data_IF_843402387813
#
_entry.id   IF_843402387813
#
_cell.length_a   1.000
_cell.length_b   1.000
_cell.length_c   1.000
_cell.angle_alpha   90.00
_cell.angle_beta   90.00
_cell.angle_gamma   90.00
#
_symmetry.space_group_name_H-M   'P 1'
#
loop_
_entity.id
_entity.type
_entity.pdbx_description
1 polymer ?
#
# COMPACT_ATOMS: atom_id res chain seq x y z
N UNK A 1 -2.35 15.76 -0.55
CA UNK A 1 -3.72 14.75 -0.70
C UNK A 1 -5.23 15.50 -0.72
N UNK A 2 -6.00 14.63 -1.47
CA UNK A 2 -7.21 15.07 -1.81
C UNK A 2 -8.78 14.67 -0.51
N UNK A 3 -9.15 15.55 0.30
CA UNK A 3 -10.07 15.05 1.50
C UNK A 3 -11.13 14.69 0.76
N UNK A 4 -11.77 14.99 -0.49
CA UNK A 4 -12.64 14.08 -0.88
C UNK A 4 -12.81 13.35 -1.30
N UNK A 5 -11.25 12.13 -1.70
CA UNK A 5 -10.96 10.53 -1.86
C UNK A 5 -11.32 9.99 -1.41
N UNK A 6 -12.62 8.90 -1.47
CA UNK A 6 -13.17 7.82 -0.88
C UNK A 6 -12.22 7.10 0.29
N UNK A 7 -11.10 6.98 -0.39
CA UNK A 7 -10.06 5.98 0.53
C UNK A 7 -9.69 6.84 1.38
N UNK A 8 -9.34 8.59 1.45
CA UNK A 8 -8.87 9.02 2.37
C UNK A 8 -9.82 9.54 3.38
N UNK A 9 -11.51 9.61 2.81
CA UNK A 9 -12.53 9.60 3.83
C UNK A 9 -12.30 8.10 4.68
N UNK A 10 -12.21 7.10 4.31
CA UNK A 10 -12.09 5.47 5.35
C UNK A 10 -10.97 5.83 5.87
N UNK A 11 -9.49 6.04 5.26
CA UNK A 11 -8.99 6.06 6.24
C UNK A 11 -8.82 6.66 7.44
N UNK A 12 -9.64 8.14 7.56
CA UNK A 12 -9.33 8.75 8.33
C UNK A 12 -10.50 8.48 9.68
N UNK A 13 -11.51 7.85 9.18
CA UNK A 13 -12.62 7.21 10.03
C UNK A 13 -11.95 6.13 10.93
N UNK A 14 -11.38 5.52 9.97
CA UNK A 14 -10.56 3.87 10.78
C UNK A 14 -9.37 4.86 11.39
N UNK A 15 -8.57 5.96 11.09
CA UNK A 15 -7.77 6.32 11.70
C UNK A 15 -7.83 7.32 13.31
N UNK A 16 -8.97 8.26 13.06
CA UNK A 16 -9.67 8.49 14.67
C UNK A 16 -9.92 7.69 15.48
N UNK A 17 -10.37 6.01 15.25
CA UNK A 17 -10.47 5.16 16.39
C UNK A 17 -9.23 4.22 16.33
N UNK A 18 -8.59 4.02 15.64
CA UNK A 18 -7.16 3.18 15.96
C UNK A 18 -6.24 3.99 16.83
N UNK A 19 -6.02 5.71 17.20
CA UNK A 19 -5.87 6.23 17.58
C UNK A 19 -5.79 5.92 19.20
N UNK A 20 -6.89 5.60 19.70
CA UNK A 20 -7.50 4.92 21.10
C UNK A 20 -6.54 4.20 22.12
N UNK A 21 -5.90 3.23 20.73
CA UNK A 21 -5.13 1.62 21.26
C UNK A 21 -3.74 1.86 21.43
N UNK A 22 -3.36 3.31 21.13
CA UNK A 22 -1.88 3.45 21.70
C UNK A 22 -1.04 2.67 21.11
N UNK A 23 -0.82 2.10 20.53
CA UNK A 23 0.02 1.39 19.47
C UNK A 23 0.56 1.51 18.44
N UNK A 24 1.36 1.81 17.99
CA UNK A 24 2.04 1.86 16.54
C UNK A 24 1.16 0.93 15.00
N UNK A 25 0.68 1.94 14.71
CA UNK A 25 -0.30 1.39 13.66
C UNK A 25 0.22 1.37 12.09
N UNK A 26 0.70 1.19 11.21
CA UNK A 26 1.12 1.78 10.44
C UNK A 26 0.26 1.67 8.93
N UNK A 27 -0.21 2.43 8.44
CA UNK A 27 -1.31 2.31 7.19
C UNK A 27 -0.62 1.86 6.05
N UNK A 28 -1.11 0.78 5.47
CA UNK A 28 -0.32 0.34 4.23
C UNK A 28 -1.20 -0.12 3.35
N UNK A 29 -1.30 -1.01 2.00
CA UNK A 29 -2.51 -1.26 1.40
C UNK A 29 -2.92 -0.10 0.30
N UNK A 30 -3.95 -0.66 -0.57
CA UNK A 30 -4.10 0.11 -1.54
C UNK A 30 -4.90 1.32 -1.17
N UNK A 31 -5.31 1.78 0.09
CA UNK A 31 -5.73 3.22 0.74
C UNK A 31 -4.73 4.32 0.46
N UNK A 32 -3.55 3.55 1.24
CA UNK A 32 -2.32 4.35 1.12
C UNK A 32 -1.90 4.91 -0.12
N UNK A 33 -2.06 4.42 -1.00
CA UNK A 33 -1.75 4.68 -2.41
C UNK A 33 -2.11 6.54 -2.71
N UNK A 34 -3.27 7.17 -2.09
CA UNK A 34 -4.01 7.85 -2.57
C UNK A 34 -3.17 9.07 -1.32
N UNK A 35 -2.59 8.57 -0.31
CA UNK A 35 -1.61 9.54 0.86
C UNK A 35 -0.62 9.89 0.20
N UNK A 36 -0.02 8.54 -0.52
CA UNK A 36 1.14 9.00 -1.25
C UNK A 36 1.71 9.88 -2.37
N UNK A 37 0.50 10.08 -3.11
CA UNK A 37 0.17 10.79 -4.18
C UNK A 37 0.87 12.17 -3.98
N UNK A 38 1.47 12.87 -4.56
CA UNK A 38 2.30 14.35 -4.44
C UNK A 38 1.71 15.66 -5.50
N UNK A 39 1.98 14.56 -7.14
CA UNK A 39 1.44 15.56 -8.40
C UNK A 39 0.43 16.41 -7.92
N UNK A 40 0.82 17.54 -8.80
CA UNK A 40 -0.57 18.55 -8.80
C UNK A 40 -1.67 18.05 -9.42
N UNK A 41 -1.47 16.78 -10.14
CA UNK A 41 -2.36 16.54 -11.63
C UNK A 41 -2.04 15.63 -10.69
N UNK A 42 -3.09 14.66 -10.08
CA UNK A 42 -3.09 13.13 -9.55
C UNK A 42 -3.43 12.35 -10.71
N UNK A 43 -3.13 11.17 -10.87
CA UNK A 43 -3.68 10.42 -11.38
C UNK A 43 -5.11 10.03 -10.68
N UNK A 44 -6.04 9.39 -11.46
CA UNK A 44 -7.22 9.01 -10.85
C UNK A 44 -6.88 7.23 -9.84
N UNK A 45 -7.24 7.46 -8.85
CA UNK A 45 -7.22 6.40 -7.96
C UNK A 45 -8.12 5.36 -7.68
N UNK A 46 -7.66 4.21 -7.67
CA UNK A 46 -8.82 3.21 -7.84
C UNK A 46 -9.38 3.69 -5.98
N UNK A 47 -10.44 3.04 -6.23
CA UNK A 47 -11.32 2.63 -4.83
C UNK A 47 -11.25 1.53 -4.33
N UNK A 48 -10.89 1.76 -3.23
CA UNK A 48 -9.99 0.26 -2.20
C UNK A 48 -12.03 -0.04 -1.32
N UNK A 49 -11.89 -1.22 -1.24
CA UNK A 49 -12.89 -2.23 -0.72
C UNK A 49 -12.64 -1.87 1.07
N UNK A 50 -11.21 -1.93 1.63
CA UNK A 50 -10.84 -2.12 2.90
C UNK A 50 -9.20 -1.07 3.11
N UNK A 51 -9.29 -1.07 4.46
CA UNK A 51 -8.09 -0.55 5.20
C UNK A 51 -7.38 -1.39 5.23
N UNK A 52 -5.75 -1.08 5.04
CA UNK A 52 -4.88 -2.39 5.50
C UNK A 52 -3.93 -1.50 6.70
N UNK A 53 -3.96 -2.93 7.37
CA UNK A 53 -2.77 -1.62 8.60
C UNK A 53 -1.75 -2.80 8.98
N UNK A 54 -0.68 -2.57 9.62
CA UNK A 54 0.23 -3.46 10.22
C UNK A 54 0.59 -2.85 10.73
N UNK A 55 0.68 -3.74 11.99
CA UNK A 55 1.29 -3.50 13.70
C UNK A 55 2.39 -4.63 13.93
N UNK A 56 3.05 -4.28 14.90
CA UNK A 56 4.28 -4.68 15.68
C UNK A 56 3.87 -5.56 16.89
N UNK A 57 4.24 -6.23 16.77
CA UNK A 57 3.44 -7.10 18.16
C UNK A 57 4.91 -8.45 18.24
N UNK A 58 5.10 -8.95 19.08
CA UNK A 58 6.25 -9.36 19.27
C UNK A 58 5.64 -11.26 19.60
N UNK A 59 4.71 -11.05 19.90
CA UNK A 59 4.02 -12.60 20.18
C UNK A 59 2.74 -12.62 19.55
N UNK A 60 1.87 -13.75 19.13
CA UNK A 60 0.90 -14.07 19.48
C UNK A 60 0.07 -13.55 20.55
N UNK A 61 0.11 -13.60 21.45
CA UNK A 61 -0.33 -12.87 22.81
C UNK A 61 -0.84 -11.76 23.11
N UNK A 62 0.84 -10.99 22.06
CA UNK A 62 0.30 -9.33 22.33
C UNK A 62 -0.71 -9.32 21.07
N UNK A 63 -0.78 -9.69 19.66
CA UNK A 63 -1.71 -9.77 19.00
C UNK A 63 -3.23 -10.15 19.38
N UNK A 64 -2.66 -10.91 19.98
CA UNK A 64 -4.31 -11.29 20.62
C UNK A 64 -5.29 -10.74 21.44
N UNK A 65 -3.88 -9.18 22.54
CA UNK A 65 -4.80 -8.15 23.66
C UNK A 65 -4.87 -7.36 22.42
N UNK A 66 -4.17 -7.08 21.72
CA UNK A 66 -4.39 -5.79 20.58
C UNK A 66 -5.82 -5.83 19.70
N UNK A 67 -6.49 -7.89 19.70
CA UNK A 67 -7.51 -7.64 19.40
C UNK A 67 -8.62 -7.61 20.35
N UNK A 68 -8.17 -7.91 21.49
CA UNK A 68 -9.66 -7.12 22.49
C UNK A 68 -9.33 -5.99 22.58
N UNK A 69 -8.54 -4.42 22.80
CA UNK A 69 -8.16 -3.59 22.65
C UNK A 69 -9.17 -3.02 21.68
N UNK A 70 -9.43 -3.62 20.13
CA UNK A 70 -9.70 -3.58 18.88
C UNK A 70 -11.36 -3.52 18.93
N UNK A 71 -11.71 -4.49 19.90
CA UNK A 71 -12.86 -4.78 20.12
C UNK A 71 -14.09 -3.90 21.29
N UNK A 72 -12.90 -3.00 21.97
CA UNK A 72 -13.45 -2.30 23.47
C UNK A 72 -13.27 -1.18 22.25
N UNK A 73 -12.69 -0.74 21.12
CA UNK A 73 -12.77 0.58 20.46
C UNK A 73 -13.83 0.15 19.96
N UNK A 74 -14.19 -1.00 19.75
CA UNK A 74 -15.71 -0.59 18.60
C UNK A 74 -15.76 -1.33 17.70
N UNK A 75 -14.04 -2.21 16.71
CA UNK A 75 -14.24 -2.91 15.88
C UNK A 75 -15.09 -4.47 15.67
N UNK A 76 -15.27 -4.88 15.61
CA UNK A 76 -16.19 -5.86 15.21
C UNK A 76 -15.53 -7.09 14.15
N UNK A 77 -15.21 -8.00 14.62
CA UNK A 77 -14.65 -9.04 13.85
C UNK A 77 -15.65 -9.43 12.50
N UNK A 78 -14.91 -9.55 10.80
CA UNK A 78 -15.48 -10.04 10.14
C UNK A 78 -16.19 -11.37 10.13
N UNK A 79 -17.08 -11.51 10.91
CA UNK A 79 -17.44 -12.92 11.04
C UNK A 79 -18.31 -13.93 9.35
N UNK A 80 -18.23 -12.83 7.97
CA UNK A 80 -19.08 -13.48 6.99
C UNK A 80 -18.07 -14.71 6.22
N UNK A 81 -18.64 -15.79 6.17
CA UNK A 81 -18.10 -16.79 4.99
C UNK A 81 -16.89 -16.25 4.34
N UNK A 82 -15.74 -17.11 4.54
CA UNK A 82 -14.98 -16.80 3.86
C UNK A 82 -13.85 -15.57 4.29
N UNK A 83 -14.49 -14.79 5.18
CA UNK A 83 -13.61 -13.55 5.68
C UNK A 83 -12.64 -14.18 6.15
N UNK A 84 -10.99 -13.30 5.72
CA UNK A 84 -10.04 -13.56 6.46
C UNK A 84 -10.11 -13.29 8.01
N UNK A 85 -9.17 -13.84 9.14
CA UNK A 85 -9.34 -14.33 10.18
C UNK A 85 -8.39 -12.58 10.94
N UNK A 86 -7.44 -11.95 9.97
CA UNK A 86 -7.41 -10.68 10.32
C UNK A 86 -8.09 -9.65 10.34
N UNK A 87 -9.71 -9.63 9.51
CA UNK A 87 -10.30 -8.76 9.05
C UNK A 87 -11.45 -8.91 10.04
N UNK A 88 -11.62 -7.02 10.24
CA UNK A 88 -12.70 -6.25 11.64
C UNK A 88 -13.14 -5.29 10.40
N UNK A 89 -14.70 -4.72 10.88
CA UNK A 89 -15.37 -3.95 10.63
C UNK A 89 -15.45 -2.73 11.47
N UNK A 90 -15.78 -1.54 11.07
CA UNK A 90 -15.89 -0.01 12.04
C UNK A 90 -17.41 0.63 10.99
N UNK A 91 -18.19 0.03 11.34
CA UNK A 91 -19.80 0.39 10.41
C UNK A 91 -19.78 -0.40 9.17
N UNK A 92 -19.56 0.49 8.22
CA UNK A 92 -19.52 0.09 6.51
C UNK A 92 -17.78 -0.25 6.01
N UNK A 93 -16.76 0.26 7.20
CA UNK A 93 -15.02 0.16 7.03
C UNK A 93 -15.01 -1.45 7.41
N UNK A 94 -14.29 -1.63 6.46
CA UNK A 94 -13.44 -2.77 6.59
C UNK A 94 -12.26 -2.85 6.53
N UNK A 95 -11.20 -3.46 7.87
CA UNK A 95 -10.01 -2.77 8.28
C UNK A 95 -9.39 -4.20 8.23
N UNK A 96 -8.56 -4.60 7.46
CA UNK A 96 -7.42 -5.87 7.93
C UNK A 96 -5.90 -5.27 8.78
N UNK A 97 -6.02 -5.58 9.83
CA UNK A 97 -5.24 -6.19 10.79
C UNK A 97 -3.89 -6.77 10.65
N UNK A 98 -3.10 -6.43 10.07
CA UNK A 98 -2.06 -7.58 9.74
C UNK A 98 -0.87 -7.32 10.93
N UNK A 99 0.15 -8.76 11.50
CA UNK A 99 1.43 -8.09 12.36
C UNK A 99 2.36 -8.16 11.12
N UNK A 100 3.28 -7.71 11.68
CA UNK A 100 4.62 -7.47 10.92
C UNK A 100 5.36 -8.90 10.58
N UNK A 101 5.65 -9.34 11.82
CA UNK A 101 5.90 -10.25 11.88
C UNK A 101 5.39 -11.83 11.30
N UNK A 102 5.82 -12.65 10.61
CA UNK A 102 5.12 -14.11 9.85
C UNK A 102 4.86 -15.04 10.81
N UNK A 103 5.20 -15.26 11.88
CA UNK A 103 5.62 -15.88 12.76
C UNK A 103 4.30 -15.88 13.78
N UNK A 104 3.81 -14.90 13.63
CA UNK A 104 2.35 -14.70 14.33
C UNK A 104 1.26 -15.21 13.74
N UNK A 105 0.76 -14.86 12.60
CA UNK A 105 -0.21 -15.62 11.71
C UNK A 105 -0.04 -16.51 10.89
N UNK A 106 1.17 -16.91 10.64
CA UNK A 106 1.97 -17.84 9.56
C UNK A 106 2.47 -17.21 7.91
N UNK A 107 1.63 -16.13 7.86
CA UNK A 107 2.00 -15.35 6.64
C UNK A 107 2.40 -13.62 7.21
N UNK A 108 2.97 -13.35 6.05
CA UNK A 108 3.14 -11.72 6.27
C UNK A 108 4.06 -11.29 4.76
N UNK A 109 3.87 -9.96 4.66
CA UNK A 109 4.59 -9.66 3.37
C UNK A 109 6.16 -9.37 4.06
N UNK A 110 7.08 -9.91 3.46
CA UNK A 110 8.56 -9.38 4.19
C UNK A 110 8.90 -8.01 4.15
N UNK A 111 8.29 -6.80 3.64
CA UNK A 111 8.49 -5.91 3.58
C UNK A 111 7.96 -4.92 4.44
N UNK A 112 6.59 -5.97 5.26
CA UNK A 112 6.09 -4.88 6.67
C UNK A 112 6.97 -4.68 7.94
N UNK A 113 7.71 -5.61 8.15
CA UNK A 113 9.16 -4.81 9.51
C UNK A 113 9.64 -3.90 9.13
N UNK A 114 10.10 -3.27 7.78
CA UNK A 114 10.57 -2.51 7.05
C UNK A 114 9.67 -1.57 7.25
N UNK A 115 8.56 -1.48 6.81
CA UNK A 115 7.10 -0.50 6.57
C UNK A 115 6.89 -0.13 8.34
N UNK A 116 6.88 -0.90 9.03
CA UNK A 116 6.94 -0.44 10.52
C UNK A 116 8.09 0.37 10.81
N UNK A 117 9.70 0.30 10.33
CA UNK A 117 10.86 0.85 11.10
C UNK A 117 10.54 2.27 9.98
N UNK A 118 10.33 2.57 9.25
CA UNK A 118 10.48 3.37 8.07
C UNK A 118 9.07 4.44 8.12
N UNK A 119 8.10 4.06 8.50
CA UNK A 119 7.12 4.56 8.41
C UNK A 119 6.73 6.15 8.89
N UNK A 120 6.27 7.22 7.98
CA UNK A 120 6.33 8.58 8.36
C UNK A 120 5.18 8.66 8.93
N UNK A 121 5.05 10.25 9.42
CA UNK A 121 3.58 10.88 10.00
C UNK A 121 3.32 11.52 8.36
N UNK A 122 1.95 11.18 8.67
CA UNK A 122 0.84 11.82 8.06
C UNK A 122 -0.81 12.79 8.81
N UNK A 123 -0.74 13.69 8.65
CA UNK A 123 -1.59 14.46 9.25
C UNK A 123 -3.19 14.37 7.65
N UNK A 124 -3.91 13.37 8.63
CA UNK A 124 -5.30 13.46 7.99
C UNK A 124 -6.07 14.53 8.02
N UNK A 125 -7.40 14.15 7.14
CA UNK A 125 -8.07 16.24 7.18
C UNK A 125 -8.89 15.92 8.10
N UNK A 126 -9.35 15.27 9.30
CA UNK A 126 -9.88 15.50 10.66
C UNK A 126 -8.77 16.09 11.74
N UNK A 127 -7.85 16.45 11.38
CA UNK A 127 -6.57 16.61 12.29
C UNK A 127 -5.87 15.22 13.15
N UNK A 128 -6.55 13.87 12.70
CA UNK A 128 -6.00 13.00 13.25
C UNK A 128 -4.26 12.39 12.42
N UNK A 129 -3.46 12.19 13.33
CA UNK A 129 -2.17 11.96 12.59
C UNK A 129 -1.93 10.39 12.76
N UNK A 130 -1.57 9.88 11.35
CA UNK A 130 -0.79 8.57 10.91
C UNK A 130 0.34 8.15 11.11
N UNK A 131 0.59 7.12 11.41
CA UNK A 131 1.78 6.51 10.74
C UNK A 131 1.59 5.69 8.84
N UNK A 132 2.03 6.37 8.39
CA UNK A 132 1.95 6.24 6.67
C UNK A 132 2.93 5.02 6.29
N UNK A 133 3.30 4.55 5.60
CA UNK A 133 4.41 3.55 4.92
C UNK A 133 5.15 4.32 3.84
N UNK A 134 6.09 4.38 3.80
CA UNK A 134 7.18 5.16 2.91
C UNK A 134 7.12 4.48 1.27
N UNK A 135 6.97 5.67 0.61
CA UNK A 135 6.58 5.49 -1.17
C UNK A 135 7.22 4.07 -1.37
N UNK A 136 8.66 4.28 -1.26
CA UNK A 136 9.50 2.91 -1.75
C UNK A 136 9.06 1.75 -1.05
N UNK A 137 8.87 1.75 0.21
CA UNK A 137 8.46 0.40 1.01
C UNK A 137 6.64 0.20 0.14
N UNK A 138 6.58 0.62 0.20
CA UNK A 138 4.74 0.55 -0.31
C UNK A 138 5.06 -0.02 -1.72
N UNK A 139 5.88 0.26 -2.54
CA UNK A 139 6.39 -0.07 -3.83
C UNK A 139 6.28 -1.57 -3.62
N UNK A 140 7.42 -1.63 -3.08
CA UNK A 140 7.87 -2.61 -2.78
C UNK A 140 6.89 -4.36 -2.10
N UNK A 141 6.12 -3.56 -1.40
CA UNK A 141 4.88 -4.50 -0.60
C UNK A 141 4.57 -4.45 -1.70
N UNK A 142 3.65 -4.10 -2.48
CA UNK A 142 2.94 -4.08 -3.90
C UNK A 142 3.35 -4.90 -4.83
N UNK A 143 4.80 -4.60 -4.95
CA UNK A 143 5.06 -5.90 -6.22
C UNK A 143 5.19 -7.29 -5.56
N UNK A 144 5.84 -7.44 -4.15
CA UNK A 144 5.82 -8.58 -3.46
C UNK A 144 4.36 -9.52 -3.69
N UNK A 145 3.39 -9.10 -3.14
CA UNK A 145 2.08 -9.56 -3.30
C UNK A 145 1.69 -9.82 -4.92
N UNK A 146 1.75 -8.63 -5.57
CA UNK A 146 1.74 -8.93 -7.06
C UNK A 146 2.52 -10.48 -7.82
N UNK A 147 3.67 -10.29 -7.06
CA UNK A 147 4.61 -12.03 -7.78
C UNK A 147 4.13 -12.97 -7.18
N UNK A 148 3.79 -12.69 -5.91
CA UNK A 148 3.53 -14.25 -5.05
C UNK A 148 2.06 -14.64 -5.53
N UNK A 149 0.88 -13.47 -5.71
CA UNK A 149 -0.33 -14.17 -6.31
C UNK A 149 -0.46 -14.76 -7.69
N UNK A 150 0.29 -15.22 -8.27
CA UNK A 150 0.43 -16.09 -9.80
C UNK A 150 1.71 -15.91 -10.49
N UNK A 151 3.03 -15.78 -10.10
CA UNK A 151 3.92 -15.59 -11.08
C UNK A 151 4.15 -14.42 -11.93
N UNK A 152 3.51 -13.24 -11.19
CA UNK A 152 3.00 -12.11 -12.35
C UNK A 152 2.38 -12.27 -13.44
N UNK A 153 1.72 -13.00 -13.51
CA UNK A 153 0.98 -13.58 -14.99
C UNK A 153 -0.48 -12.46 -14.79
N UNK A 154 -0.82 -12.05 -13.90
CA UNK A 154 -2.00 -10.87 -13.83
C UNK A 154 -1.71 -9.20 -14.26
N UNK A 155 -1.42 -9.20 -15.30
CA UNK A 155 -0.97 -7.36 -15.58
C UNK A 155 -2.10 -6.64 -15.27
N UNK A 156 -3.09 -7.21 -14.75
CA UNK A 156 -4.16 -6.26 -15.07
C UNK A 156 -4.66 -6.51 -13.31
N UNK A 157 -3.92 -6.79 -12.17
CA UNK A 157 -4.19 -6.63 -10.97
C UNK A 157 -4.16 -5.58 -10.07
N UNK A 158 -4.77 -5.56 -9.19
CA UNK A 158 -5.17 -4.71 -8.24
C UNK A 158 -3.82 -3.74 -7.66
N UNK A 159 -2.57 -4.58 -7.47
CA UNK A 159 -1.21 -4.88 -6.57
C UNK A 159 -0.92 -4.03 -7.48
N UNK A 160 -0.46 -4.29 -8.93
CA UNK A 160 0.26 -3.73 -10.03
C UNK A 160 -0.12 -2.06 -10.39
N UNK A 161 -1.59 -2.33 -10.48
CA UNK A 161 -2.01 -0.70 -10.75
C UNK A 161 -1.99 0.46 -9.64
N UNK A 162 -2.22 -0.07 -8.17
CA UNK A 162 -1.90 0.72 -7.18
C UNK A 162 -0.26 0.81 -7.41
N UNK A 163 0.85 0.64 -8.07
CA UNK A 163 1.90 0.54 -7.81
C UNK A 163 2.10 1.41 -8.98
N UNK A 164 1.79 1.09 -10.11
CA UNK A 164 1.47 2.19 -11.63
C UNK A 164 0.88 3.75 -11.13
N UNK A 165 0.17 3.78 -10.33
CA UNK A 165 -0.88 4.91 -9.15
C UNK A 165 0.24 5.28 -9.32
N UNK A 166 1.27 5.20 -8.05
CA UNK A 166 2.17 5.96 -7.43
C UNK A 166 3.35 6.13 -8.02
N UNK A 167 3.60 5.65 -9.05
CA UNK A 167 4.56 5.57 -10.08
C UNK A 167 4.32 6.98 -10.81
N UNK A 168 3.04 7.17 -11.41
CA UNK A 168 2.73 8.05 -12.17
C UNK A 168 2.22 8.99 -11.11
N UNK A 169 2.28 9.33 -9.99
CA UNK A 169 1.39 10.26 -8.53
C UNK A 169 1.96 11.19 -7.77
N UNK A 170 3.71 10.33 -7.92
CA UNK A 170 4.66 10.93 -6.95
C UNK A 170 6.01 11.28 -7.27
N UNK A 171 6.20 11.98 -7.54
CA UNK A 171 7.27 12.75 -8.37
C UNK A 171 8.91 12.42 -7.75
N UNK A 172 8.77 12.72 -6.70
CA UNK A 172 9.98 12.47 -5.72
C UNK A 172 10.15 10.99 -5.55
N UNK A 173 9.40 9.97 -5.95
CA UNK A 173 9.83 8.19 -5.78
C UNK A 173 11.12 8.11 -6.19
N UNK A 174 11.43 8.57 -7.20
CA UNK A 174 12.74 8.15 -7.23
C UNK A 174 14.37 8.21 -6.84
N UNK A 175 14.07 10.07 -5.91
CA UNK A 175 14.54 10.14 -4.95
C UNK A 175 14.76 10.05 -3.52
N UNK A 176 13.48 9.18 -3.10
CA UNK A 176 13.39 8.48 -1.85
C UNK A 176 13.67 7.45 -2.16
N UNK A 177 14.43 6.20 -3.09
CA UNK A 177 15.18 5.02 -2.93
C UNK A 177 16.53 5.63 -2.85
N UNK A 178 17.17 6.69 -2.80
CA UNK A 178 18.66 7.34 -2.17
C UNK A 178 18.70 7.34 -0.94
N UNK A 179 20.00 6.22 -0.44
CA UNK A 179 19.96 5.92 0.52
C UNK A 179 19.28 4.73 1.34
N UNK A 180 18.54 4.04 0.86
CA UNK A 180 17.62 3.66 1.69
C UNK A 180 18.26 1.81 1.58
N UNK A 181 17.82 0.85 2.26
CA UNK A 181 18.44 -0.49 2.00
C UNK A 181 18.41 -1.08 0.44
N UNK A 182 20.02 -1.46 0.59
CA UNK A 182 20.39 -2.16 -0.63
C UNK A 182 19.34 -3.26 -1.47
N UNK A 183 18.86 -4.05 -0.50
CA UNK A 183 17.65 -5.41 -0.74
C UNK A 183 16.54 -4.79 -1.05
N UNK A 184 16.13 -3.70 -0.30
CA UNK A 184 14.67 -3.57 -0.58
C UNK A 184 14.87 -2.65 -2.50
N UNK A 185 16.00 -1.79 -2.44
CA UNK A 185 15.95 -0.60 -3.88
C UNK A 185 16.57 -1.82 -5.18
N UNK A 186 17.10 -3.27 -4.65
CA UNK A 186 17.34 -3.99 -5.76
C UNK A 186 16.25 -4.67 -6.00
N UNK A 187 15.38 -5.45 -5.29
CA UNK A 187 14.08 -5.87 -5.72
C UNK A 187 13.26 -5.15 -6.58
N UNK A 188 12.89 -4.03 -5.90
CA UNK A 188 12.17 -3.18 -6.48
C UNK A 188 12.71 -2.85 -8.15
N UNK A 189 14.03 -2.68 -8.40
CA UNK A 189 14.71 -2.16 -9.76
C UNK A 189 14.75 -3.81 -10.92
N UNK A 190 15.10 -4.76 -10.44
CA UNK A 190 14.76 -6.00 -10.72
C UNK A 190 13.30 -6.49 -10.94
N UNK A 191 12.78 -6.22 -9.84
CA UNK A 191 10.92 -6.23 -10.52
C UNK A 191 10.19 -5.64 -11.80
N UNK A 192 11.14 -4.45 -11.69
CA UNK A 192 10.94 -3.23 -12.66
C UNK A 192 11.31 -3.64 -14.09
N UNK A 193 12.37 -4.38 -14.06
CA UNK A 193 13.19 -4.90 -15.06
C UNK A 193 12.55 -5.95 -15.69
N UNK A 194 12.51 -6.14 -15.17
CA UNK A 194 11.40 -7.79 -15.66
C UNK A 194 10.35 -7.71 -15.91
N UNK A 195 9.29 -6.54 -15.80
CA UNK A 195 8.01 -6.30 -15.90
C UNK A 195 7.95 -5.52 -17.20
N UNK A 196 9.18 -4.51 -17.33
CA UNK A 196 9.71 -4.04 -19.03
C UNK A 196 10.22 -5.07 -20.32
N UNK A 197 11.25 -6.20 -19.22
CA UNK A 197 10.94 -6.92 -20.66
C UNK A 197 10.05 -8.42 -21.00
N UNK A 198 8.72 -7.91 -20.15
CA UNK A 198 7.80 -9.17 -20.32
C UNK A 198 7.23 -8.16 -21.88
N UNK A 199 6.86 -9.09 -22.94
CA UNK A 199 6.24 -7.76 -24.33
C UNK A 199 5.12 -7.66 -24.10
N UNK A 200 3.97 -8.43 -23.50
CA UNK A 200 2.90 -7.94 -23.08
C UNK A 200 2.65 -7.04 -22.20
N UNK A 201 3.58 -6.72 -20.90
CA UNK A 201 3.04 -5.71 -20.02
C UNK A 201 3.48 -4.28 -20.65
N UNK A 202 3.66 -3.66 -22.08
CA UNK A 202 3.37 -1.83 -22.53
C UNK A 202 2.07 -2.49 -23.17
N UNK A 203 1.51 -3.51 -23.83
CA UNK A 203 0.25 -3.46 -24.21
C UNK A 203 -1.28 -3.37 -22.95
N UNK A 204 -0.69 -3.79 -21.88
CA UNK A 204 -1.55 -3.83 -20.67
C UNK A 204 -1.31 -2.33 -19.74
N UNK A 205 -0.17 -1.63 -20.00
CA UNK A 205 -0.18 -0.34 -18.89
C UNK A 205 -1.39 0.68 -19.55
N UNK A 206 -1.45 1.08 -20.87
CA UNK A 206 -2.54 2.02 -20.86
C UNK A 206 -3.99 1.27 -19.95
N UNK A 207 -4.28 0.22 -19.98
CA UNK A 207 -5.26 -0.05 -18.96
C UNK A 207 -5.08 0.46 -17.82
N UNK A 208 -4.40 0.31 -16.98
CA UNK A 208 -4.34 1.00 -15.63
C UNK A 208 -4.04 2.48 -15.33
N UNK A 209 -4.30 3.13 -16.43
CA UNK A 209 -4.81 4.18 -16.50
C UNK A 209 -6.02 4.39 -16.90
N UNK A 210 -6.61 5.79 -16.59
CA UNK A 210 -7.99 5.80 -17.22
C UNK A 210 -8.10 6.38 -18.47
N UNK A 211 -9.26 6.07 -18.85
CA UNK A 211 -9.54 5.76 -20.36
C UNK A 211 -9.45 8.04 -21.12
N UNK A 212 -9.19 8.43 -20.60
CA UNK A 212 -9.17 10.01 -20.92
C UNK A 212 -7.93 10.15 -21.11
N UNK A 213 -8.20 11.26 -22.68
CA UNK A 213 -7.47 11.89 -23.00
C UNK A 213 -5.79 12.30 -22.22
N UNK A 214 -6.07 12.85 -21.09
CA UNK A 214 -5.13 13.90 -20.41
C UNK A 214 -4.57 12.24 -19.47
N UNK A 215 -4.84 11.04 -18.67
CA UNK A 215 -4.79 10.14 -18.57
C UNK A 215 -3.48 9.42 -19.33
N UNK A 216 -4.29 9.30 -20.67
CA UNK A 216 -3.62 8.19 -21.44
C UNK A 216 -2.09 9.04 -22.47
N UNK A 217 -2.05 10.83 -22.01
CA UNK A 217 -0.86 11.56 -22.52
C UNK A 217 0.39 10.99 -21.40
N UNK A 218 0.13 10.24 -20.18
CA UNK A 218 0.85 10.45 -19.31
C UNK A 218 1.57 9.04 -19.49
N UNK A 219 1.72 8.08 -20.36
CA UNK A 219 1.84 7.04 -20.92
C UNK A 219 3.50 7.07 -20.62
N UNK A 220 4.01 7.89 -21.62
CA UNK A 220 5.20 8.16 -21.77
C UNK A 220 5.79 8.84 -20.76
N UNK A 221 5.42 9.69 -20.28
CA UNK A 221 6.35 10.17 -18.57
C UNK A 221 6.34 8.69 -17.81
N UNK A 222 5.18 7.99 -17.62
CA UNK A 222 4.90 6.68 -16.86
C UNK A 222 6.30 5.46 -16.94
N UNK A 223 6.33 5.46 -18.76
CA UNK A 223 7.31 4.32 -19.15
C UNK A 223 8.69 4.60 -18.71
N UNK A 224 9.04 6.11 -18.72
CA UNK A 224 10.19 6.64 -18.15
C UNK A 224 10.36 6.55 -17.06
N UNK A 225 9.93 6.25 -16.01
CA UNK A 225 10.06 6.41 -14.74
C UNK A 225 9.86 5.11 -14.35
N UNK A 226 9.08 4.20 -14.92
CA UNK A 226 9.37 2.69 -15.00
C UNK A 226 10.74 2.30 -14.76
N UNK A 227 11.24 3.17 -16.59
CA UNK A 227 12.97 2.64 -17.15
C UNK A 227 13.79 3.15 -15.88
N UNK A 228 13.75 4.27 -15.50
CA UNK A 228 14.40 4.70 -14.32
C UNK A 228 14.45 3.83 -13.08
N UNK A 229 13.25 3.68 -12.44
CA UNK A 229 13.21 2.24 -11.40
C UNK A 229 13.88 1.15 -11.62
N UNK A 230 13.83 0.29 -12.79
CA UNK A 230 15.00 -0.83 -13.28
C UNK A 230 15.84 -0.69 -13.30
N UNK A 231 16.37 0.55 -13.79
CA UNK A 231 17.73 0.96 -13.38
C UNK A 231 18.60 0.72 -12.01
N UNK A 232 18.06 0.79 -10.92
CA UNK A 232 17.81 0.55 -9.26
C UNK A 232 18.82 -1.02 -9.22
N UNK A 233 18.52 -1.46 -10.32
CA UNK A 233 18.81 -3.63 -10.05
C UNK A 233 20.58 -3.46 -10.53
N UNK A 234 20.99 -2.09 -10.48
CA UNK A 234 22.74 -1.90 -10.74
C UNK A 234 23.36 -1.76 -12.19
#
# INVERSE_FOLDING_TARGET
MNPNDPNVAMVDIVAARLRMLGEKVVFVGGCAAALLITAPAPPAIHATADVDVVVEVATLADYQRLQIQMADAGFQRDAREGAPIWRWRLGEAVLDLMPSEREILGFANRWYPLAVRTAGRAAMPSGAEIHLIHAPVFVATKLHAFLDKGAGDDLMSHDLGDVLTVVDGREELLAEFEGLDGELTRFVGESFARLLATPRFRNYLPGHLTGDDASQARIPLVEARLARLAALAG
#
